data_IF_719040800068
#
_entry.id   IF_719040800068
#
_cell.length_a   1.000
_cell.length_b   1.000
_cell.length_c   1.000
_cell.angle_alpha   90.00
_cell.angle_beta   90.00
_cell.angle_gamma   90.00
#
_symmetry.space_group_name_H-M   'P 1'
#
loop_
_entity.id
_entity.type
_entity.pdbx_description
1 polymer ?
#
# COMPACT_ATOMS: atom_id res chain seq x y z
N UNK A 1 16.28 13.09 17.38
CA UNK A 1 16.18 14.34 16.35
C UNK A 1 15.66 13.50 15.19
N UNK A 2 16.46 13.01 14.69
CA UNK A 2 16.17 11.85 13.26
C UNK A 2 14.88 11.44 12.80
N UNK A 3 14.81 10.14 14.46
CA UNK A 3 13.42 9.30 14.18
C UNK A 3 12.00 9.95 13.64
N UNK A 4 12.01 11.03 14.93
CA UNK A 4 11.06 12.56 14.92
C UNK A 4 10.83 13.22 13.40
N UNK A 5 11.62 13.35 12.46
CA UNK A 5 11.54 13.97 11.79
C UNK A 5 11.33 13.16 10.37
N UNK A 6 11.28 11.61 10.61
CA UNK A 6 10.57 10.97 9.52
C UNK A 6 9.26 10.71 9.36
N UNK A 7 8.40 11.25 10.58
CA UNK A 7 7.24 10.88 11.09
C UNK A 7 6.20 12.05 10.53
N UNK A 8 5.19 11.61 9.64
CA UNK A 8 4.31 13.11 9.13
C UNK A 8 4.44 13.60 7.93
N UNK A 9 3.28 13.86 7.28
CA UNK A 9 3.23 14.05 5.97
C UNK A 9 4.33 15.00 5.54
N UNK A 10 5.22 16.21 7.00
CA UNK A 10 6.42 16.95 6.46
C UNK A 10 7.26 16.27 5.62
N UNK A 11 7.46 14.79 6.05
CA UNK A 11 8.70 14.25 5.29
C UNK A 11 8.18 13.39 4.36
N UNK A 12 7.12 13.11 3.90
CA UNK A 12 6.20 13.06 2.63
C UNK A 12 6.93 13.85 1.47
N UNK A 13 8.11 13.52 0.56
CA UNK A 13 7.59 14.06 -0.91
C UNK A 13 6.77 13.45 -1.87
N UNK A 14 6.98 14.17 -3.14
CA UNK A 14 5.48 14.26 -4.14
C UNK A 14 5.89 12.86 -4.32
N UNK A 15 4.77 11.73 -4.45
CA UNK A 15 4.92 10.41 -5.15
C UNK A 15 5.15 10.27 -6.53
N UNK A 16 6.17 9.91 -6.60
CA UNK A 16 6.90 9.35 -8.02
C UNK A 16 6.89 8.10 -8.91
N UNK A 17 6.85 7.29 -8.19
CA UNK A 17 6.82 5.52 -8.84
C UNK A 17 5.86 5.62 -9.63
N UNK A 18 4.38 5.98 -9.92
CA UNK A 18 3.51 5.58 -10.37
C UNK A 18 3.88 6.82 -11.53
N UNK A 19 4.64 7.36 -11.58
CA UNK A 19 4.66 8.23 -13.15
C UNK A 19 5.96 7.73 -13.70
N UNK A 20 7.00 7.14 -12.99
CA UNK A 20 8.22 6.42 -13.67
C UNK A 20 7.49 5.17 -14.09
N UNK A 21 6.97 4.09 -13.48
CA UNK A 21 6.26 3.15 -14.00
C UNK A 21 5.26 3.46 -15.42
N UNK A 22 4.72 4.39 -15.78
CA UNK A 22 3.93 4.84 -16.49
C UNK A 22 5.12 5.41 -17.48
N UNK A 23 5.74 5.65 -17.41
CA UNK A 23 7.16 6.21 -18.53
C UNK A 23 7.63 5.12 -19.03
N UNK A 24 8.13 4.29 -18.12
CA UNK A 24 8.46 2.93 -18.54
C UNK A 24 7.84 1.97 -19.42
N UNK A 25 6.61 1.91 -19.23
CA UNK A 25 5.45 1.23 -19.56
C UNK A 25 5.42 1.99 -21.12
N UNK A 26 5.34 3.23 -21.43
CA UNK A 26 5.07 3.74 -22.50
C UNK A 26 5.44 3.69 -23.42
N UNK A 27 7.37 3.19 -22.77
CA UNK A 27 8.51 2.83 -23.64
C UNK A 27 8.85 1.83 -24.11
N UNK A 28 8.16 0.63 -23.50
CA UNK A 28 8.73 -0.49 -23.31
C UNK A 28 7.66 -1.47 -22.83
N UNK A 29 6.45 -1.06 -22.59
CA UNK A 29 5.03 -1.92 -22.26
C UNK A 29 4.75 -2.77 -23.62
N UNK A 30 4.25 -4.05 -23.26
CA UNK A 30 3.74 -5.02 -24.33
C UNK A 30 2.42 -5.55 -23.75
N UNK A 31 2.16 -5.68 -22.65
CA UNK A 31 0.59 -5.70 -22.48
C UNK A 31 -0.21 -4.47 -21.50
N UNK A 32 -1.63 -4.72 -22.16
CA UNK A 32 -2.29 -3.36 -21.94
C UNK A 32 -1.66 -2.98 -20.15
N UNK A 33 -2.23 -1.75 -19.71
CA UNK A 33 -1.40 -0.69 -18.82
C UNK A 33 -2.84 -1.34 -17.75
N UNK A 34 -4.28 -1.90 -17.76
CA UNK A 34 -4.84 -2.09 -16.82
C UNK A 34 -4.27 -3.72 -16.11
N UNK A 35 -4.13 -4.58 -17.27
CA UNK A 35 -3.57 -5.69 -16.77
C UNK A 35 -2.53 -6.37 -16.24
N UNK A 36 -1.60 -5.07 -15.63
CA UNK A 36 -0.65 -4.86 -15.05
C UNK A 36 -1.37 -4.98 -13.48
N UNK A 37 -1.98 -4.20 -13.30
CA UNK A 37 -3.03 -4.02 -12.00
C UNK A 37 -3.74 -5.06 -11.73
N UNK A 38 -4.11 -5.77 -12.07
CA UNK A 38 -5.06 -6.95 -12.38
C UNK A 38 -4.53 -7.87 -10.37
N UNK A 39 -3.26 -8.17 -11.00
CA UNK A 39 -2.92 -9.42 -9.39
C UNK A 39 -2.73 -8.95 -7.93
N UNK A 40 -2.70 -7.16 -8.59
CA UNK A 40 -2.05 -6.40 -7.27
C UNK A 40 -3.92 -5.86 -6.48
N UNK A 41 -4.73 -5.58 -7.69
CA UNK A 41 -6.40 -5.52 -7.43
C UNK A 41 -6.40 -7.07 -6.79
N UNK A 42 -6.62 -7.86 -7.28
CA UNK A 42 -6.73 -9.50 -6.92
C UNK A 42 -6.12 -9.53 -5.38
N UNK A 43 -5.16 -9.21 -5.01
CA UNK A 43 -4.50 -9.27 -3.66
C UNK A 43 -4.90 -8.54 -2.60
N UNK A 44 -5.40 -6.99 -3.26
CA UNK A 44 -5.88 -6.14 -2.23
C UNK A 44 -7.51 -6.41 -1.88
N UNK A 45 -7.75 -7.13 -2.40
CA UNK A 45 -9.22 -7.39 -2.17
C UNK A 45 -9.31 -8.59 -1.38
N UNK A 46 -8.86 -10.00 -1.89
CA UNK A 46 -8.89 -11.11 -1.67
C UNK A 46 -8.05 -11.19 -0.12
N UNK A 47 -6.97 -10.35 -0.21
CA UNK A 47 -5.80 -10.46 0.93
C UNK A 47 -5.13 -11.36 0.56
N UNK A 48 -3.57 -11.37 1.52
CA UNK A 48 -2.75 -12.25 2.01
C UNK A 48 -2.24 -12.69 3.23
N UNK A 49 -1.73 -13.93 3.40
CA UNK A 49 -1.24 -14.30 4.99
C UNK A 49 -0.53 -13.47 5.06
N UNK A 50 -0.47 -12.99 6.42
CA UNK A 50 0.55 -12.42 6.98
C UNK A 50 1.84 -13.47 7.41
N UNK A 51 2.86 -12.73 6.58
CA UNK A 51 4.34 -14.11 6.44
C UNK A 51 5.01 -13.75 7.89
N UNK A 52 5.59 -14.66 8.53
CA UNK A 52 6.41 -14.45 9.94
C UNK A 52 7.14 -13.16 9.70
N UNK A 53 7.50 -12.96 8.39
CA UNK A 53 8.70 -11.64 8.79
C UNK A 53 7.99 -10.38 8.89
N UNK A 54 6.61 -10.45 8.13
CA UNK A 54 5.89 -9.17 8.14
C UNK A 54 5.35 -9.02 9.35
N UNK A 55 4.98 -10.16 10.69
CA UNK A 55 3.95 -9.88 11.73
C UNK A 55 5.62 -9.55 12.63
N UNK A 56 6.77 -9.73 12.11
CA UNK A 56 8.04 -8.94 13.29
C UNK A 56 8.17 -7.89 12.98
N UNK A 57 8.29 -7.41 11.39
CA UNK A 57 8.02 -5.70 11.15
C UNK A 57 7.36 -5.09 11.89
N UNK A 58 5.93 -5.09 11.67
CA UNK A 58 4.57 -4.67 12.47
C UNK A 58 4.86 -4.96 14.20
N UNK A 59 5.39 -5.66 14.31
CA UNK A 59 5.79 -5.66 16.09
C UNK A 59 6.94 -4.79 16.84
N UNK A 60 7.73 -4.70 15.88
CA UNK A 60 8.81 -3.92 15.69
C UNK A 60 8.33 -2.20 15.83
N UNK A 61 7.07 -1.89 14.62
CA UNK A 61 7.19 -0.72 14.76
C UNK A 61 6.66 0.15 15.63
N UNK A 62 6.94 0.96 16.46
CA UNK A 62 6.34 1.60 17.55
C UNK A 62 5.52 2.92 16.99
N UNK A 63 5.36 3.09 15.86
CA UNK A 63 4.37 4.34 15.23
C UNK A 63 3.10 3.60 14.36
N UNK A 64 2.78 3.00 14.47
CA UNK A 64 1.66 1.70 13.81
C UNK A 64 0.24 2.41 14.63
N UNK A 65 0.38 2.22 15.86
CA UNK A 65 -0.57 2.47 17.10
C UNK A 65 -0.94 4.16 16.93
N UNK A 66 0.03 5.23 16.37
CA UNK A 66 -0.45 6.17 16.24
C UNK A 66 -1.01 6.73 15.11
N UNK A 67 -1.09 6.11 14.13
CA UNK A 67 -2.03 5.85 12.98
C UNK A 67 -3.08 5.11 12.76
N UNK A 68 -4.72 5.91 13.18
CA UNK A 68 -6.07 5.46 13.38
C UNK A 68 -5.89 4.03 11.64
N UNK A 69 -5.92 4.49 10.89
CA UNK A 69 -5.72 3.59 9.79
C UNK A 69 -4.88 2.31 9.50
N UNK A 70 -3.35 2.80 10.06
CA UNK A 70 -2.91 1.91 10.19
C UNK A 70 -3.12 0.84 11.56
N UNK A 71 -3.54 1.12 12.51
CA UNK A 71 -4.23 0.70 13.36
C UNK A 71 -4.77 -0.41 13.49
N UNK A 72 -6.22 0.02 12.76
CA UNK A 72 -7.37 -0.65 12.29
C UNK A 72 -6.87 -1.89 11.17
N UNK A 73 -5.63 -1.84 10.38
CA UNK A 73 -5.08 -2.36 9.20
C UNK A 73 -4.63 -3.39 9.94
N UNK A 74 -3.59 -3.04 10.74
CA UNK A 74 -2.35 -4.09 11.10
C UNK A 74 -2.47 -4.90 12.53
N UNK A 75 -2.78 -4.39 13.08
CA UNK A 75 -3.33 -4.50 14.69
C UNK A 75 -5.07 -4.96 15.29
N UNK A 76 -5.05 -6.17 16.32
CA UNK A 76 -5.94 -6.20 17.01
C UNK A 76 -6.78 -5.33 17.63
N UNK A 77 -7.96 -5.44 18.00
CA UNK A 77 -8.72 -4.62 18.73
C UNK A 77 -8.02 -4.27 20.45
N UNK A 78 -6.70 -5.20 20.60
CA UNK A 78 -5.88 -5.20 22.01
C UNK A 78 -4.87 -4.49 21.92
N UNK A 79 -4.66 -3.63 20.56
CA UNK A 79 -3.53 -3.20 20.30
C UNK A 79 -2.49 -3.84 19.79
N UNK A 80 -2.42 -5.11 19.89
CA UNK A 80 -1.10 -5.87 19.48
C UNK A 80 -1.22 -6.62 17.74
N UNK A 81 0.28 -6.82 17.22
CA UNK A 81 -0.16 -7.13 15.94
C UNK A 81 -0.70 -8.54 15.66
N UNK A 82 -1.45 -8.30 14.32
CA UNK A 82 -2.54 -9.43 14.11
C UNK A 82 -1.16 -10.78 13.77
N UNK A 83 -1.68 -12.16 13.93
CA UNK A 83 -1.26 -13.09 14.26
C UNK A 83 -0.92 -13.54 12.85
N UNK A 84 0.51 -14.00 12.65
CA UNK A 84 1.09 -14.95 11.14
C UNK A 84 -0.15 -15.80 10.90
N UNK A 85 -0.10 -15.64 9.50
CA UNK A 85 -1.34 -16.88 8.86
C UNK A 85 -2.80 -16.01 8.79
N UNK A 86 -2.96 -14.56 9.45
CA UNK A 86 -3.85 -14.20 9.71
C UNK A 86 -4.27 -13.18 8.07
N UNK A 87 -5.38 -13.38 7.45
CA UNK A 87 -5.85 -13.02 6.07
C UNK A 87 -5.78 -11.25 6.17
N UNK A 88 -4.36 -10.57 5.40
CA UNK A 88 -4.71 -9.41 5.46
C UNK A 88 -5.51 -8.69 3.86
N UNK A 89 -6.48 -7.54 4.28
CA UNK A 89 -7.30 -7.32 3.10
C UNK A 89 -7.25 -6.12 2.96
N UNK A 90 -7.10 -4.84 2.08
CA UNK A 90 -6.78 -3.71 1.43
C UNK A 90 -7.87 -3.36 0.46
N UNK A 91 -9.31 -3.21 0.79
CA UNK A 91 -10.09 -3.08 0.07
C UNK A 91 -9.93 -1.41 -0.61
N UNK A 92 -9.45 -0.14 0.29
CA UNK A 92 -9.49 0.62 0.15
C UNK A 92 -8.04 0.75 -1.21
N UNK A 93 -7.06 0.24 -1.09
CA UNK A 93 -6.21 0.01 -1.68
C UNK A 93 -6.47 -0.41 -2.82
N UNK A 94 -7.28 -1.63 -3.19
CA UNK A 94 -8.07 -2.06 -4.27
C UNK A 94 -8.65 -1.07 -5.17
N UNK A 95 -10.14 -0.34 -4.49
CA UNK A 95 -10.55 0.83 -5.32
C UNK A 95 -9.43 1.62 -6.22
N UNK A 96 -8.22 2.31 -5.27
CA UNK A 96 -6.94 2.94 -6.15
C UNK A 96 -6.34 2.33 -6.99
N UNK A 97 -6.04 1.19 -6.92
CA UNK A 97 -5.81 0.52 -8.20
C UNK A 97 -6.29 0.16 -9.43
N UNK A 98 -7.96 0.09 -8.71
CA UNK A 98 -9.18 -0.46 -9.83
C UNK A 98 -9.06 1.19 -10.45
N UNK A 99 -8.97 2.13 -9.91
CA UNK A 99 -9.29 3.57 -10.68
C UNK A 99 -7.81 3.75 -11.56
N UNK A 100 -6.61 3.50 -10.98
CA UNK A 100 -5.30 4.08 -11.78
C UNK A 100 -5.65 2.70 -12.73
N UNK A 101 -5.58 1.56 -12.74
CA UNK A 101 -6.54 0.75 -14.08
C UNK A 101 -6.73 1.04 -15.19
N UNK A 102 -8.17 2.11 -14.61
CA UNK A 102 -9.15 2.90 -16.02
C UNK A 102 -9.24 3.96 -15.80
N UNK A 103 -8.61 4.78 -15.54
CA UNK A 103 -7.90 6.09 -15.73
C UNK A 103 -6.83 6.92 -15.62
N UNK A 104 -5.87 5.63 -15.54
CA UNK A 104 -4.35 5.39 -15.65
C UNK A 104 -4.11 6.19 -14.55
N UNK A 105 -2.66 6.70 -15.13
CA UNK A 105 -1.39 7.25 -13.65
C UNK A 105 -2.46 9.04 -13.28
N UNK A 106 -2.90 9.63 -13.64
CA UNK A 106 -3.20 10.76 -13.72
C UNK A 106 -4.25 10.71 -12.47
N UNK A 107 -5.23 9.46 -12.13
CA UNK A 107 -6.01 9.33 -11.19
C UNK A 107 -5.31 9.62 -9.98
N UNK A 108 -4.18 9.62 -9.68
CA UNK A 108 -3.92 9.98 -8.17
C UNK A 108 -2.74 11.20 -8.17
N UNK A 109 -2.49 11.45 -9.64
CA UNK A 109 -2.08 13.17 -9.56
C UNK A 109 -2.85 14.46 -9.51
N UNK A 110 -4.24 14.14 -10.45
CA UNK A 110 -4.78 15.14 -10.53
C UNK A 110 -6.27 15.11 -10.19
N UNK A 111 -6.82 13.63 -9.66
CA UNK A 111 -7.88 13.35 -9.40
C UNK A 111 -9.32 13.10 -10.13
#
# INVERSE_FOLDING_TARGET
PFTQAQIGGRAVGTPGVLRALELAHQKHGRLPWARLFEPAIKLAEQGFAISPRLHQLIAADAFIQRSPDMAAYFLTADGHPKAVGTQLKNPALAAVFKRIAKEGPDALYTG
#
